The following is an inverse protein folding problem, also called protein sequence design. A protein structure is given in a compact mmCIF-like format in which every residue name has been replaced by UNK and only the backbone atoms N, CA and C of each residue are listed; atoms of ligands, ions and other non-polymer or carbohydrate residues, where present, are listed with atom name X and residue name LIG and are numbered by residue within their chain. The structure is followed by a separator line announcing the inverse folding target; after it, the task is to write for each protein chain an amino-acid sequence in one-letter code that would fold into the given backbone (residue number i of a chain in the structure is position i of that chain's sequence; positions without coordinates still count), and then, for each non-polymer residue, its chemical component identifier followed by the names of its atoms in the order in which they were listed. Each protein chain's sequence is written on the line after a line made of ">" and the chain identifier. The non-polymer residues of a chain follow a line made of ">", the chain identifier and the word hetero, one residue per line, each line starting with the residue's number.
data_IF_366398347315
#
_entry.id   IF_366398347315
#
_cell.length_a   1.000
_cell.length_b   1.000
_cell.length_c   1.000
_cell.angle_alpha   90.00
_cell.angle_beta   90.00
_cell.angle_gamma   90.00
#
_symmetry.space_group_name_H-M   'P 1'
#
loop_
_entity.id
_entity.type
_entity.pdbx_description
1 polymer ?
#
# COMPACT_ATOMS: atom_id res chain seq x y z
N UNK A 1 22.22 0.59 -24.07
CA UNK A 1 20.94 0.12 -22.84
C UNK A 1 20.38 -1.20 -23.06
N UNK A 2 20.42 -1.89 -21.98
CA UNK A 2 19.95 -3.09 -21.64
C UNK A 2 18.51 -2.52 -20.87
N UNK A 3 17.13 -3.45 -20.95
CA UNK A 3 16.53 -2.84 -20.07
C UNK A 3 16.24 -3.69 -18.74
N UNK A 4 16.73 -2.54 -17.65
CA UNK A 4 16.66 -3.39 -16.46
C UNK A 4 15.67 -4.22 -15.98
N UNK A 5 15.35 -5.16 -15.91
CA UNK A 5 14.48 -6.07 -15.57
C UNK A 5 14.29 -5.63 -14.16
N UNK A 6 12.78 -4.66 -13.87
CA UNK A 6 12.29 -4.24 -12.75
C UNK A 6 11.56 -5.87 -12.35
N UNK A 7 11.80 -6.67 -11.54
CA UNK A 7 11.16 -7.81 -10.76
C UNK A 7 10.00 -7.35 -10.03
N UNK A 8 8.72 -7.29 -10.67
CA UNK A 8 7.09 -7.06 -10.29
C UNK A 8 6.53 -7.91 -10.52
N UNK A 9 5.46 -8.35 -9.09
CA UNK A 9 4.61 -9.07 -8.76
C UNK A 9 3.25 -8.66 -8.48
N UNK A 10 2.36 -9.28 -9.71
CA UNK A 10 0.78 -8.53 -9.31
C UNK A 10 0.12 -9.97 -8.27
N UNK A 11 -0.35 -9.33 -7.49
CA UNK A 11 -1.47 -10.56 -6.36
C UNK A 11 -3.00 -10.18 -6.90
N UNK A 12 -3.73 -10.73 -7.35
CA UNK A 12 -4.94 -10.40 -7.64
C UNK A 12 -5.71 -11.29 -6.50
N UNK A 13 -6.31 -10.27 -5.03
CA UNK A 13 -7.29 -11.00 -4.34
C UNK A 13 -8.75 -10.96 -4.43
N UNK A 14 -9.68 -12.05 -4.61
CA UNK A 14 -10.77 -12.28 -5.01
C UNK A 14 -11.68 -12.11 -3.47
N UNK A 15 -13.06 -11.93 -3.87
CA UNK A 15 -13.75 -12.29 -3.00
C UNK A 15 -13.50 -13.27 -1.92
N UNK A 16 -13.50 -15.15 -2.65
CA UNK A 16 -13.36 -15.99 -1.79
C UNK A 16 -12.23 -15.80 -1.16
N UNK A 17 -10.55 -15.22 -1.51
CA UNK A 17 -9.63 -15.19 -0.50
C UNK A 17 -10.66 -14.36 0.57
N UNK A 18 -10.88 -13.42 0.35
CA UNK A 18 -11.24 -12.38 1.43
C UNK A 18 -12.16 -13.07 2.69
N UNK A 19 -13.17 -13.88 2.19
CA UNK A 19 -14.06 -14.58 2.62
C UNK A 19 -13.07 -15.83 3.71
N UNK A 20 -11.85 -16.33 2.77
CA UNK A 20 -11.77 -17.63 3.67
C UNK A 20 -10.82 -17.24 4.24
N UNK A 21 -10.47 -16.26 4.34
CA UNK A 21 -9.31 -16.01 5.24
C UNK A 21 -9.02 -15.85 6.42
N UNK A 22 -8.12 -16.53 7.16
CA UNK A 22 -6.53 -16.98 7.03
C UNK A 22 -6.05 -17.49 5.97
N UNK A 23 -7.18 -18.81 5.60
CA UNK A 23 -7.08 -20.65 5.36
C UNK A 23 -6.01 -20.28 4.21
N UNK A 24 -6.97 -19.44 3.40
CA UNK A 24 -5.82 -19.29 1.98
C UNK A 24 -4.88 -18.28 1.84
N UNK A 25 -4.07 -18.21 2.94
CA UNK A 25 -3.30 -17.26 2.89
C UNK A 25 -1.69 -17.76 2.07
N UNK A 26 -1.20 -18.86 2.23
CA UNK A 26 -0.34 -19.22 1.45
C UNK A 26 -0.25 -19.48 -0.17
N UNK A 27 -1.59 -19.53 -0.38
CA UNK A 27 -1.40 -19.51 -2.17
C UNK A 27 -1.64 -17.69 -2.68
N UNK A 28 -1.34 -16.94 -1.89
CA UNK A 28 -1.47 -15.71 -1.98
C UNK A 28 0.38 -15.22 -2.42
N UNK A 29 0.77 -15.78 -1.62
CA UNK A 29 2.40 -15.28 -1.16
C UNK A 29 3.03 -16.90 -1.66
N UNK A 30 3.43 -16.08 -3.06
CA UNK A 30 4.51 -17.54 -3.04
C UNK A 30 5.71 -17.19 -2.62
N UNK A 31 6.48 -18.02 -1.98
CA UNK A 31 7.58 -17.84 -0.85
C UNK A 31 8.92 -17.47 -1.87
N UNK A 32 8.99 -17.93 -2.94
CA UNK A 32 10.25 -17.14 -4.14
C UNK A 32 10.32 -15.86 -4.64
N UNK A 33 8.97 -15.57 -4.61
CA UNK A 33 8.81 -14.21 -5.82
C UNK A 33 9.34 -13.13 -4.82
N UNK A 34 8.79 -13.00 -3.41
CA UNK A 34 9.08 -11.51 -2.75
C UNK A 34 10.28 -11.11 -2.72
N UNK A 35 11.03 -12.11 -2.62
CA UNK A 35 12.69 -11.54 -2.53
C UNK A 35 13.69 -11.13 -3.97
N UNK A 36 12.96 -11.52 -4.81
CA UNK A 36 13.56 -11.17 -6.28
C UNK A 36 12.45 -9.62 -6.57
N UNK A 37 10.98 -9.79 -6.16
CA UNK A 37 10.41 -8.06 -6.60
C UNK A 37 9.89 -6.81 -6.16
N UNK A 38 11.17 -6.13 -6.81
CA UNK A 38 10.77 -5.03 -5.90
C UNK A 38 10.30 -4.23 -5.85
N UNK A 39 9.18 -4.28 -6.59
CA UNK A 39 7.54 -3.69 -7.29
C UNK A 39 6.77 -5.18 -6.64
N UNK A 40 5.66 -4.82 -5.96
CA UNK A 40 4.43 -5.49 -5.66
C UNK A 40 3.08 -4.82 -5.60
N UNK A 41 2.16 -5.32 -7.15
CA UNK A 41 0.83 -4.85 -6.98
C UNK A 41 0.19 -5.26 -6.60
N UNK A 42 -1.20 -5.31 -5.10
CA UNK A 42 -1.91 -6.02 -4.92
C UNK A 42 -2.97 -5.40 -5.32
N UNK A 43 -3.99 -6.06 -6.12
CA UNK A 43 -5.38 -5.35 -6.67
C UNK A 43 -6.52 -6.62 -5.81
N UNK A 44 -7.46 -5.80 -4.74
CA UNK A 44 -8.38 -6.60 -3.89
C UNK A 44 -9.94 -5.80 -4.23
N UNK A 45 -11.01 -6.36 -3.38
CA UNK A 45 -11.86 -5.79 -3.58
C UNK A 45 -12.28 -4.65 -2.78
N UNK A 46 -12.80 -3.72 -3.03
CA UNK A 46 -13.25 -2.93 -2.23
C UNK A 46 -14.29 -3.15 -0.75
N UNK A 47 -13.41 -3.87 -0.13
CA UNK A 47 -14.49 -3.84 0.94
C UNK A 47 -13.65 -4.25 2.20
N UNK A 48 -14.02 -4.13 3.54
CA UNK A 48 -13.69 -3.23 4.84
C UNK A 48 -12.29 -4.67 5.18
N UNK A 49 -13.02 -5.70 5.03
CA UNK A 49 -12.41 -6.92 5.29
C UNK A 49 -11.26 -7.18 4.53
N UNK A 50 -11.09 -6.42 3.32
CA UNK A 50 -9.45 -6.75 2.39
C UNK A 50 -8.38 -5.83 3.09
N UNK A 51 -9.09 -4.63 4.01
CA UNK A 51 -7.57 -3.97 4.88
C UNK A 51 -6.95 -4.94 5.82
N UNK A 52 -7.09 -5.64 6.26
CA UNK A 52 -6.24 -6.59 7.35
C UNK A 52 -5.56 -7.89 5.63
N UNK A 53 -6.36 -8.05 4.93
CA UNK A 53 -5.60 -8.63 3.85
C UNK A 53 -4.23 -8.37 3.33
N UNK A 54 -4.40 -6.92 2.78
CA UNK A 54 -3.10 -5.85 2.04
C UNK A 54 -2.39 -5.78 3.05
N UNK A 55 -2.58 -5.58 4.27
CA UNK A 55 -1.79 -5.35 5.35
C UNK A 55 -0.81 -6.46 5.57
N UNK A 56 -1.48 -7.20 5.51
CA UNK A 56 -0.53 -9.07 5.47
C UNK A 56 0.21 -9.22 4.84
N UNK A 57 -0.08 -8.74 3.43
CA UNK A 57 0.55 -9.16 2.22
C UNK A 57 1.64 -8.52 1.88
N UNK A 58 1.70 -6.93 2.58
CA UNK A 58 2.48 -5.97 2.60
C UNK A 58 3.69 -6.51 3.65
N UNK A 59 3.24 -7.23 4.71
CA UNK A 59 3.93 -7.59 5.54
C UNK A 59 5.03 -8.96 5.17
N UNK A 60 4.63 -9.51 4.33
CA UNK A 60 5.06 -10.90 3.92
C UNK A 60 5.97 -10.25 2.71
N UNK A 61 5.58 -9.20 1.34
CA UNK A 61 6.50 -8.33 1.03
C UNK A 61 7.60 -7.94 1.83
N UNK A 62 7.50 -7.23 3.03
CA UNK A 62 8.59 -6.47 3.67
C UNK A 62 9.42 -7.85 3.94
N UNK A 63 8.91 -9.22 4.52
CA UNK A 63 9.48 -10.04 5.48
C UNK A 63 10.78 -10.71 4.08
N UNK A 64 9.74 -10.97 2.60
CA UNK A 64 10.77 -11.31 1.85
C UNK A 64 11.67 -10.09 1.30
N UNK A 65 11.81 -8.63 1.45
CA UNK A 65 12.65 -8.42 1.01
C UNK A 65 13.95 -7.94 2.29
N UNK A 66 14.08 -8.69 3.53
CA UNK A 66 14.51 -8.31 4.75
C UNK A 66 14.22 -7.15 4.92
N UNK A 67 13.40 -6.46 4.54
CA UNK A 67 13.04 -5.43 5.74
C UNK A 67 12.77 -5.60 7.29
N UNK A 68 13.09 -5.74 8.36
CA UNK A 68 12.93 -6.26 9.81
C UNK A 68 13.02 -5.51 11.06
N UNK A 69 13.24 -4.07 10.33
CA UNK A 69 13.62 -2.55 11.23
C UNK A 69 12.18 -2.06 11.19
N UNK A 70 11.82 -2.09 12.74
CA UNK A 70 10.58 -1.20 13.21
C UNK A 70 10.32 -0.07 12.84
N UNK A 71 11.32 0.94 12.34
CA UNK A 71 11.31 2.18 12.17
C UNK A 71 10.41 2.23 10.89
N UNK A 72 11.33 1.54 9.87
CA UNK A 72 10.55 1.81 8.49
C UNK A 72 9.36 0.64 8.37
N UNK A 73 9.25 -0.41 9.10
CA UNK A 73 8.00 -1.52 9.07
C UNK A 73 6.54 -0.90 9.78
N UNK A 74 6.97 -0.78 10.85
CA UNK A 74 5.63 0.07 11.23
C UNK A 74 4.64 1.26 10.38
N UNK A 75 5.52 2.22 10.38
CA UNK A 75 5.10 3.41 9.46
C UNK A 75 4.50 2.69 7.77
N UNK A 76 5.00 2.35 7.45
CA UNK A 76 4.67 1.28 6.13
C UNK A 76 3.35 0.76 6.30
N UNK A 77 3.21 -0.63 7.30
CA UNK A 77 1.96 -0.72 7.58
C UNK A 77 0.91 0.05 8.13
N UNK A 78 1.40 0.97 9.19
CA UNK A 78 0.36 2.49 9.03
C UNK A 78 -0.30 2.88 8.35
N UNK A 79 0.77 3.71 7.22
CA UNK A 79 0.35 4.05 6.08
C UNK A 79 -0.82 3.54 5.12
N UNK A 80 -0.07 2.19 4.67
CA UNK A 80 -1.02 1.17 3.98
C UNK A 80 -2.57 0.67 4.70
N UNK A 81 -2.84 0.75 5.95
CA UNK A 81 -3.78 0.51 6.70
C UNK A 81 -4.66 1.93 6.42
N UNK A 82 -4.54 2.64 6.75
CA UNK A 82 -4.52 4.60 6.27
C UNK A 82 -5.39 4.83 5.34
N UNK A 83 -4.51 4.67 3.87
CA UNK A 83 -4.47 4.70 2.96
C UNK A 83 -5.47 3.64 1.82
N UNK A 84 -5.78 2.75 2.63
CA UNK A 84 -6.79 1.06 2.20
C UNK A 84 -7.45 1.45 2.68
N UNK A 85 -8.16 1.98 3.55
CA UNK A 85 -8.96 1.88 4.54
C UNK A 85 -9.76 3.67 3.79
N UNK A 86 -9.35 4.25 3.89
CA UNK A 86 -9.96 5.71 2.93
C UNK A 86 -9.92 5.38 1.41
N UNK A 87 -9.55 4.40 0.88
CA UNK A 87 -10.14 4.33 -0.53
C UNK A 87 -10.98 3.19 -0.74
N UNK A 88 -11.12 2.40 0.60
CA UNK A 88 -12.39 1.43 0.59
C UNK A 88 -13.72 1.99 1.32
N UNK A 89 -13.55 3.30 2.01
CA UNK A 89 -14.55 3.94 2.30
C UNK A 89 -15.13 5.23 1.39
N UNK A 90 -14.48 5.72 0.62
CA UNK A 90 -14.69 6.76 -0.15
C UNK A 90 -14.76 6.24 -1.60
N UNK A 91 -14.12 5.10 -2.19
CA UNK A 91 -14.24 4.89 -3.94
C UNK A 91 -15.58 4.47 -4.34
N UNK A 92 -16.05 4.52 -5.16
CA UNK A 92 -17.46 4.17 -6.05
C UNK A 92 -16.92 3.24 -7.04
N UNK A 93 -15.55 2.82 -6.80
CA UNK A 93 -14.68 1.44 -7.60
C UNK A 93 -14.71 0.33 -6.81
N UNK A 94 -15.64 -1.20 -7.14
CA UNK A 94 -15.30 -2.45 -6.68
C UNK A 94 -14.28 -3.12 -6.48
N UNK A 95 -12.73 -2.37 -6.88
CA UNK A 95 -11.68 -2.41 -6.83
C UNK A 95 -10.46 -1.57 -6.09
N UNK A 96 -9.32 -2.17 -5.27
CA UNK A 96 -8.29 -1.07 -4.75
C UNK A 96 -7.44 -1.79 -5.25
N UNK A 97 -6.70 -0.86 -5.54
CA UNK A 97 -4.88 -1.06 -6.10
C UNK A 97 -4.28 -0.78 -5.68
N UNK A 98 -3.03 -1.28 -4.49
CA UNK A 98 -2.09 -0.90 -3.81
C UNK A 98 -0.83 -1.40 -4.45
N UNK A 99 0.15 -0.72 -4.38
CA UNK A 99 1.48 -0.72 -5.21
C UNK A 99 2.41 -0.51 -3.80
N UNK A 100 3.20 -1.26 -3.98
CA UNK A 100 4.41 -0.97 -3.49
C UNK A 100 5.79 -1.14 -3.86
N UNK A 101 6.60 -0.36 -3.73
CA UNK A 101 8.02 -0.63 -4.65
C UNK A 101 9.42 0.14 -3.31
N UNK A 102 10.59 -0.44 -3.90
CA UNK A 102 11.37 0.05 -3.07
C UNK A 102 12.19 0.82 -3.97
N UNK A 103 13.27 1.73 -3.56
CA UNK A 103 14.35 2.73 -4.45
C UNK A 103 15.12 2.60 -2.99
N UNK A 104 16.77 3.41 -3.63
CA UNK A 104 17.94 2.75 -2.59
C UNK A 104 17.16 3.97 -1.47
N UNK A 105 16.71 4.62 -1.05
CA UNK A 105 16.81 5.15 0.38
C UNK A 105 15.07 5.20 0.95
N UNK A 106 14.53 5.04 -0.23
CA UNK A 106 12.79 5.27 0.21
C UNK A 106 11.96 3.71 -0.18
N UNK A 107 10.76 3.68 0.27
CA UNK A 107 9.91 3.47 0.30
C UNK A 107 8.60 3.65 -0.49
N UNK A 108 8.17 3.33 -1.49
CA UNK A 108 6.83 3.75 -2.25
C UNK A 108 5.59 3.21 -1.63
N UNK A 109 4.90 4.16 -1.73
CA UNK A 109 3.42 3.21 -1.25
C UNK A 109 2.37 4.13 -2.18
N UNK A 110 1.70 3.25 -3.08
CA UNK A 110 0.15 4.01 -3.57
C UNK A 110 -1.03 3.21 -3.50
N UNK A 111 -2.26 3.64 -3.43
CA UNK A 111 -3.18 3.22 -3.11
C UNK A 111 -3.96 3.95 -4.14
N UNK A 112 -4.43 3.11 -5.42
CA UNK A 112 -5.34 3.56 -6.74
C UNK A 112 -7.08 3.23 -6.37
N UNK A 113 -7.82 3.60 -6.42
CA UNK A 113 -9.31 3.60 -6.91
C UNK A 113 -9.56 3.90 -7.93
N UNK A 114 -11.06 4.18 -8.32
CA UNK A 114 -12.08 4.62 -8.99
C UNK A 114 -12.76 5.79 -8.99
N UNK A 115 -12.01 6.44 -7.93
CA UNK A 115 -12.63 7.43 -7.15
C UNK A 115 -13.54 7.76 -6.44
N UNK A 116 -14.59 8.76 -6.16
CA UNK A 116 -16.09 8.54 -5.67
C UNK A 116 -16.12 9.89 -4.64
N UNK A 117 -17.32 9.87 -4.25
CA UNK A 117 -18.13 11.06 -3.47
C UNK A 117 -16.68 12.20 -3.10
N UNK A 118 -17.45 13.19 -3.77
CA UNK A 118 -16.35 14.49 -3.59
C UNK A 118 -16.06 14.58 -1.73
N UNK A 119 -16.51 14.26 -1.24
CA UNK A 119 -15.84 14.20 0.33
C UNK A 119 -14.61 12.94 0.16
N UNK A 120 -14.07 13.19 -0.46
CA UNK A 120 -12.56 12.73 -0.41
C UNK A 120 -12.08 13.47 0.93
N UNK A 121 -12.03 12.64 1.65
CA UNK A 121 -10.61 13.26 3.17
C UNK A 121 -9.71 14.20 2.53
N UNK A 122 -10.37 15.46 2.04
CA UNK A 122 -8.74 16.75 2.08
C UNK A 122 -8.39 16.69 3.87
N UNK A 123 -7.57 16.96 3.51
CA UNK A 123 -6.62 17.24 4.78
C UNK A 123 -7.38 18.39 5.70
N UNK A 124 -8.83 18.28 6.35
CA UNK A 124 -9.51 19.08 7.07
C UNK A 124 -9.09 19.47 8.58
N UNK A 125 -8.57 20.50 8.66
CA UNK A 125 -8.20 21.10 10.40
C UNK A 125 -9.19 20.61 11.15
N UNK A 126 -8.99 19.87 12.28
CA UNK A 126 -9.35 19.12 13.01
C UNK A 126 -10.93 19.34 13.71
N UNK A 127 -11.59 20.21 13.36
CA UNK A 127 -12.59 20.67 13.41
C UNK A 127 -14.57 20.27 13.75
N UNK A 128 -14.47 19.36 12.93
CA UNK A 128 -16.03 18.37 12.26
C UNK A 128 -15.66 16.68 12.30
N UNK A 129 -16.02 15.93 13.18
CA UNK A 129 -16.07 14.38 13.52
C UNK A 129 -14.72 14.33 13.42
N UNK A 130 -14.13 14.11 14.26
CA UNK A 130 -12.63 14.11 15.29
C UNK A 130 -11.66 13.08 14.62
N UNK A 131 -12.70 11.57 13.71
CA UNK A 131 -11.60 10.35 13.09
C UNK A 131 -11.06 11.08 11.57
N UNK A 132 -11.94 11.24 10.78
CA UNK A 132 -11.68 11.59 9.86
C UNK A 132 -10.56 12.01 8.93
N UNK A 133 -9.99 12.70 10.03
CA UNK A 133 -8.62 13.88 9.67
C UNK A 133 -7.37 13.05 10.29
N UNK A 134 -7.72 12.03 10.72
CA UNK A 134 -5.94 11.42 11.78
C UNK A 134 -5.20 10.47 10.81
N UNK A 135 -6.55 9.87 10.09
CA UNK A 135 -5.12 8.87 9.17
C UNK A 135 -4.45 9.92 7.98
N UNK A 136 -5.04 10.74 7.23
CA UNK A 136 -3.87 11.62 6.64
C UNK A 136 -2.96 12.52 7.73
N UNK A 137 -3.37 13.22 8.73
CA UNK A 137 -2.29 13.47 9.66
C UNK A 137 -0.85 12.61 9.92
N UNK A 138 -1.39 10.83 10.30
CA UNK A 138 -0.31 9.54 10.35
C UNK A 138 -0.05 9.93 9.65
N UNK A 139 -0.58 9.83 7.88
CA UNK A 139 0.64 9.55 6.38
C UNK A 139 1.39 10.36 7.06
N UNK A 140 1.57 11.69 6.96
CA UNK A 140 1.63 12.79 7.32
C UNK A 140 2.91 12.81 7.60
N UNK A 141 2.48 12.24 9.03
CA UNK A 141 3.65 12.16 10.39
C UNK A 141 5.01 11.36 10.05
N UNK A 142 4.39 10.52 8.97
CA UNK A 142 5.21 8.73 8.40
C UNK A 142 5.90 9.00 7.84
N UNK A 143 5.76 9.92 6.49
CA UNK A 143 6.05 9.92 5.39
C UNK A 143 7.06 11.18 5.17
N UNK A 144 7.83 11.23 4.51
CA UNK A 144 8.91 11.91 3.91
C UNK A 144 8.06 12.88 2.25
N UNK A 145 7.10 12.12 2.30
CA UNK A 145 7.03 12.91 1.01
C UNK A 145 5.07 11.96 1.25
N UNK A 146 3.80 12.84 0.34
CA UNK A 146 2.81 11.95 0.43
C UNK A 146 2.05 13.12 -0.53
N UNK A 147 0.89 12.70 -1.11
CA UNK A 147 0.10 13.52 -1.95
C UNK A 147 -0.97 12.52 -2.54
N UNK A 148 -1.62 13.39 -3.19
CA UNK A 148 -3.05 12.77 -3.90
C UNK A 148 -3.02 13.15 -5.77
N UNK A 149 -3.33 12.18 -6.55
CA UNK A 149 -3.29 13.02 -7.61
C UNK A 149 -4.32 12.27 -8.53
N UNK A 150 -5.71 12.82 -8.79
CA UNK A 150 -6.87 12.45 -9.60
C UNK A 150 -6.31 12.31 -11.31
N UNK A 151 -6.84 11.53 -11.85
CA UNK A 151 -6.99 11.66 -13.52
C UNK A 151 -8.32 12.03 -13.74
N UNK A 152 -7.94 12.04 -15.23
CA UNK A 152 -8.99 12.39 -15.95
C UNK A 152 -10.62 11.68 -15.41
N UNK A 153 -10.37 10.67 -15.40
CA UNK A 153 -11.41 9.68 -15.24
C UNK A 153 -11.96 9.62 -13.99
N UNK A 154 -12.04 10.38 -13.24
CA UNK A 154 -12.12 10.41 -11.67
C UNK A 154 -11.53 9.40 -10.99
N UNK A 155 -10.70 8.72 -11.53
CA UNK A 155 -9.64 7.92 -10.55
C UNK A 155 -8.93 8.47 -9.71
N UNK A 156 -8.56 7.97 -9.07
CA UNK A 156 -7.89 8.82 -7.63
C UNK A 156 -6.39 7.83 -7.02
N UNK A 157 -5.75 8.31 -7.09
CA UNK A 157 -4.00 7.51 -6.30
C UNK A 157 -3.53 8.56 -5.49
N UNK A 158 -4.25 7.91 -4.07
CA UNK A 158 -3.17 8.65 -2.48
C UNK A 158 -1.90 8.16 -2.58
N UNK A 159 -0.80 8.36 -2.67
CA UNK A 159 0.57 8.01 -2.49
C UNK A 159 1.61 8.29 -1.03
N UNK A 160 2.58 7.72 -0.65
CA UNK A 160 3.61 8.47 0.34
C UNK A 160 4.67 8.00 -0.07
N UNK A 161 5.68 8.20 0.57
CA UNK A 161 6.92 7.69 0.41
C UNK A 161 7.77 7.55 1.97
N UNK A 162 8.30 6.79 2.61
CA UNK A 162 8.66 6.62 3.71
C UNK A 162 10.42 6.04 3.60
N UNK A 163 11.19 6.88 4.54
CA UNK A 163 12.30 6.49 4.79
C UNK A 163 12.72 5.33 5.19
N UNK A 164 13.82 4.42 4.13
CA UNK A 164 14.40 3.32 4.57
C UNK A 164 15.37 3.51 5.88
N UNK A 165 14.90 3.03 7.32
CA UNK A 165 16.16 2.72 7.78
C UNK A 165 17.87 2.69 7.84
N UNK A 166 18.76 3.39 7.91
CA UNK A 166 19.88 3.30 7.44
C UNK A 166 20.06 1.84 7.79
N UNK A 167 20.84 0.93 7.20
CA UNK A 167 21.12 -0.40 7.01
C UNK A 167 20.42 -1.36 6.35
N UNK A 168 19.45 -0.98 5.43
CA UNK A 168 18.76 -1.80 4.85
C UNK A 168 19.48 -2.30 4.06
N UNK A 169 20.03 -3.66 3.58
CA UNK A 169 20.69 -4.06 2.27
C UNK A 169 20.09 -3.42 1.07
N UNK A 170 20.59 -3.11 -0.11
CA UNK A 170 20.18 -3.05 -1.38
C UNK A 170 20.15 -4.27 -1.91
N UNK A 171 18.79 -4.69 -2.66
CA UNK A 171 18.95 -5.45 -3.74
C UNK A 171 20.16 -5.11 -4.68
N UNK A 172 21.39 -6.00 -4.48
CA UNK A 172 22.58 -5.91 -5.35
C UNK A 172 21.95 -6.06 -6.80
N UNK A 173 21.91 -5.09 -7.84
CA UNK A 173 21.42 -5.38 -9.15
C UNK A 173 23.29 -5.78 -9.52
N UNK A 174 22.69 -7.05 -10.19
CA UNK A 174 24.06 -7.71 -10.92
C UNK A 174 24.72 -6.78 -12.32
#
# INVERSE_FOLDING_TARGET
>A
MLPTTTHSADVMVTARHIVSWPRERNSLIPADCWRSAQRVTFRLPAVRRAVPVCRNLARAWLDGQGIDDDDTRYPVLLVISELFTNAVQYSAGRRVTCRIWRSESLLHIEVHDRGGTASVPLMRSAGQSQEYGRGLALVAGSSSRWGRRTEDDDSCTVWAAIPLAAGVPHPMTP
#
